data_IF_425744496738
#
_entry.id   IF_425744496738
#
_cell.length_a   1.000
_cell.length_b   1.000
_cell.length_c   1.000
_cell.angle_alpha   90.00
_cell.angle_beta   90.00
_cell.angle_gamma   90.00
#
_symmetry.space_group_name_H-M   'P 1'
#
loop_
_entity.id
_entity.type
_entity.pdbx_description
1 polymer ?
#
# COMPACT_ATOMS: atom_id res chain seq x y z
N UNK A 1 28.77 8.04 3.62
CA UNK A 1 27.84 7.39 4.76
C UNK A 1 26.61 7.96 4.55
N UNK A 2 25.46 7.54 4.17
CA UNK A 2 24.64 8.24 4.20
C UNK A 2 23.80 7.85 5.30
N UNK A 3 23.24 9.10 6.04
CA UNK A 3 22.59 8.53 7.45
C UNK A 3 21.37 7.94 7.10
N UNK A 4 21.69 6.51 8.02
CA UNK A 4 20.42 5.61 8.08
C UNK A 4 19.61 6.66 8.97
N UNK A 5 18.44 7.00 8.50
CA UNK A 5 16.99 7.64 9.35
C UNK A 5 16.70 6.64 10.05
N UNK A 6 16.86 6.43 11.62
CA UNK A 6 16.03 5.36 12.40
C UNK A 6 14.95 5.59 13.15
N UNK A 7 14.41 6.83 12.74
CA UNK A 7 12.46 6.75 13.12
C UNK A 7 12.19 5.47 11.97
N UNK A 8 11.98 4.56 13.15
CA UNK A 8 11.07 3.56 12.76
C UNK A 8 9.57 3.57 12.68
N UNK A 9 8.76 3.54 11.81
CA UNK A 9 7.78 3.71 11.72
C UNK A 9 7.09 2.70 13.04
N UNK A 10 6.39 3.36 13.88
CA UNK A 10 5.26 2.21 14.64
C UNK A 10 4.22 2.37 13.63
N UNK A 11 4.21 1.54 13.11
CA UNK A 11 2.74 0.97 12.02
C UNK A 11 2.46 -0.63 12.85
N UNK A 12 0.87 -0.10 13.50
CA UNK A 12 0.40 -0.90 14.00
C UNK A 12 0.04 -2.59 13.29
N UNK A 13 0.19 -3.30 13.38
CA UNK A 13 -0.31 -4.22 12.81
C UNK A 13 -1.93 -3.98 12.92
N UNK A 14 -2.16 -4.77 11.18
CA UNK A 14 -4.27 -4.39 11.48
C UNK A 14 -4.52 -5.49 11.35
N UNK A 15 -4.22 -5.98 12.99
CA UNK A 15 -4.97 -7.21 13.36
C UNK A 15 -6.21 -6.42 14.57
N UNK A 16 -7.09 -6.15 14.19
CA UNK A 16 -8.56 -5.91 15.43
C UNK A 16 -9.42 -6.01 14.60
N UNK A 17 -10.77 -6.98 15.53
CA UNK A 17 -11.69 -7.24 15.27
C UNK A 17 -12.76 -6.09 14.96
N UNK A 18 -13.20 -6.65 13.44
CA UNK A 18 -14.26 -5.52 13.66
C UNK A 18 -15.72 -4.97 14.26
N UNK A 19 -16.07 -3.82 14.34
CA UNK A 19 -16.97 -3.95 15.16
C UNK A 19 -17.75 -3.17 14.38
N UNK A 20 -18.58 -3.69 15.31
CA UNK A 20 -20.17 -3.80 14.67
C UNK A 20 -21.04 -1.95 13.80
N UNK A 21 -21.59 -1.62 12.89
CA UNK A 21 -21.67 -0.40 12.78
C UNK A 21 -23.08 -0.05 14.00
N UNK A 22 -22.93 1.13 14.32
CA UNK A 22 -23.52 1.19 14.57
C UNK A 22 -24.64 2.16 13.83
N UNK A 23 -26.05 2.32 14.21
CA UNK A 23 -26.73 2.65 13.89
C UNK A 23 -27.20 4.28 14.83
N UNK A 24 -26.85 5.22 14.10
CA UNK A 24 -28.11 6.21 14.22
C UNK A 24 -28.19 7.32 13.24
N UNK A 25 -29.22 7.92 13.03
CA UNK A 25 -29.41 8.92 12.35
C UNK A 25 -30.01 10.58 13.41
N UNK A 26 -29.43 11.37 13.00
CA UNK A 26 -30.20 12.20 13.55
C UNK A 26 -30.08 13.83 12.00
N UNK A 27 -31.03 14.22 11.77
CA UNK A 27 -31.57 15.19 11.55
C UNK A 27 -30.58 16.50 11.45
N UNK A 28 -30.83 16.96 10.00
CA UNK A 28 -30.49 18.15 9.24
C UNK A 28 -30.29 19.59 9.93
N UNK A 29 -29.63 20.36 9.47
CA UNK A 29 -29.91 21.66 9.31
C UNK A 29 -29.30 22.79 8.00
N UNK A 30 -30.07 23.56 7.40
CA UNK A 30 -29.38 23.52 6.13
C UNK A 30 -28.71 25.10 6.30
N UNK A 31 -27.76 25.38 5.86
CA UNK A 31 -27.19 26.55 5.77
C UNK A 31 -26.35 26.31 4.05
N UNK A 32 -27.20 27.23 3.23
CA UNK A 32 -26.99 27.38 2.12
C UNK A 32 -25.83 28.62 1.79
N UNK A 33 -24.13 27.72 2.07
CA UNK A 33 -23.26 29.11 1.56
C UNK A 33 -22.46 28.74 0.27
N UNK A 34 -23.04 29.71 -1.06
CA UNK A 34 -22.25 29.06 -2.32
C UNK A 34 -21.46 28.74 -2.58
N UNK A 35 -21.44 27.38 -1.94
CA UNK A 35 -20.10 26.86 -2.78
C UNK A 35 -19.36 26.79 -3.91
N UNK A 36 -17.92 27.70 -4.08
CA UNK A 36 -17.77 27.22 -5.20
C UNK A 36 -17.51 25.69 -5.60
N UNK A 37 -17.80 25.08 -6.48
CA UNK A 37 -17.47 23.87 -6.87
C UNK A 37 -16.20 23.38 -7.10
N UNK A 38 -15.69 23.04 -5.76
CA UNK A 38 -13.93 22.49 -5.62
C UNK A 38 -13.97 21.22 -7.02
N UNK A 39 -12.93 21.16 -7.14
CA UNK A 39 -13.34 19.67 -8.50
C UNK A 39 -13.50 18.38 -7.34
N UNK A 40 -14.43 17.35 -8.11
CA UNK A 40 -14.55 16.73 -7.18
C UNK A 40 -13.51 15.41 -7.09
N UNK A 41 -12.24 16.20 -6.49
CA UNK A 41 -10.84 14.95 -6.37
C UNK A 41 -11.08 13.90 -4.70
N UNK A 42 -10.70 13.01 -4.72
CA UNK A 42 -10.92 12.40 -3.86
C UNK A 42 -9.46 12.87 -2.90
N UNK A 43 -9.80 12.39 -1.57
CA UNK A 43 -8.24 13.05 -0.64
C UNK A 43 -7.47 11.85 -0.60
N UNK A 44 -6.55 11.88 -0.46
CA UNK A 44 -5.37 10.76 0.21
C UNK A 44 -4.53 10.77 0.93
N UNK A 45 -5.02 10.41 2.54
CA UNK A 45 -3.81 10.57 3.55
C UNK A 45 -2.88 9.03 3.30
N UNK A 46 -1.82 9.81 3.13
CA UNK A 46 -0.37 8.78 2.68
C UNK A 46 0.73 8.92 3.27
N UNK A 47 1.30 8.05 3.58
CA UNK A 47 2.84 7.88 4.00
C UNK A 47 3.95 7.25 2.76
N UNK A 48 4.79 8.12 2.55
CA UNK A 48 5.80 7.85 1.29
C UNK A 48 6.45 6.41 1.73
N UNK A 49 6.49 6.13 2.56
CA UNK A 49 7.43 5.06 2.73
C UNK A 49 6.84 3.73 2.94
N UNK A 50 5.42 3.95 3.01
CA UNK A 50 4.10 2.79 3.76
C UNK A 50 4.39 2.01 2.86
N UNK A 51 4.34 0.57 2.67
CA UNK A 51 4.20 -0.49 1.50
C UNK A 51 2.62 -0.50 1.16
N UNK A 52 1.67 -0.15 2.31
CA UNK A 52 0.15 -0.34 1.88
C UNK A 52 -0.46 1.22 1.60
N UNK A 53 0.20 2.28 1.84
CA UNK A 53 0.33 3.50 1.09
C UNK A 53 0.83 3.65 -0.27
N UNK A 54 1.84 2.90 -0.68
CA UNK A 54 2.42 2.51 -1.91
C UNK A 54 1.36 1.87 -2.70
N UNK A 55 0.52 1.00 -2.42
CA UNK A 55 -0.61 0.50 -3.39
C UNK A 55 -1.19 1.10 -3.31
N UNK A 56 -1.88 2.33 -2.60
CA UNK A 56 -2.87 3.10 -3.26
C UNK A 56 -2.59 3.85 -3.75
N UNK A 57 -1.19 4.41 -4.03
CA UNK A 57 -0.81 5.32 -4.73
C UNK A 57 -0.60 5.00 -6.44
N UNK A 58 0.12 3.95 -6.24
CA UNK A 58 0.41 3.19 -7.32
C UNK A 58 -1.14 3.03 -8.05
N UNK A 59 -2.15 2.60 -7.84
CA UNK A 59 -3.40 1.89 -8.50
C UNK A 59 -3.95 3.26 -8.72
N UNK A 60 -3.88 4.10 -7.99
CA UNK A 60 -4.38 5.72 -8.68
C UNK A 60 -3.80 6.08 -9.49
N UNK A 61 -2.71 6.07 -9.70
CA UNK A 61 -1.40 6.19 -11.00
C UNK A 61 -1.90 5.48 -12.51
N UNK A 62 -2.00 4.54 -11.96
CA UNK A 62 -2.76 3.27 -12.80
C UNK A 62 -3.95 3.48 -13.64
N UNK A 63 -5.10 3.68 -13.27
CA UNK A 63 -6.47 4.21 -12.88
C UNK A 63 -6.63 5.58 -13.39
N UNK A 64 -5.35 6.84 -13.92
CA UNK A 64 -5.41 7.91 -13.96
C UNK A 64 -6.56 8.59 -13.58
N UNK A 65 -6.24 8.64 -12.14
CA UNK A 65 -7.15 8.74 -10.88
C UNK A 65 -6.27 9.88 -10.74
N UNK A 66 -6.73 11.34 -10.19
CA UNK A 66 -5.84 12.64 -9.88
C UNK A 66 -6.23 12.75 -8.08
N UNK A 67 -5.49 13.07 -7.45
CA UNK A 67 -6.57 13.11 -5.86
C UNK A 67 -5.63 14.13 -4.89
N UNK A 68 -6.06 14.59 -4.24
CA UNK A 68 -5.74 15.74 -3.76
C UNK A 68 -4.48 14.80 -2.27
N UNK A 69 -3.67 14.91 -1.82
CA UNK A 69 -2.82 14.34 -1.68
C UNK A 69 -2.40 14.85 -0.33
N UNK A 70 -2.24 14.33 1.15
CA UNK A 70 -2.12 14.80 2.29
C UNK A 70 -0.70 13.94 2.81
N UNK A 71 0.23 14.36 2.37
CA UNK A 71 1.54 13.54 3.10
C UNK A 71 1.11 13.37 4.85
N UNK A 72 1.11 12.32 5.34
CA UNK A 72 0.83 11.99 6.96
C UNK A 72 2.55 12.10 7.94
N UNK A 73 2.86 12.48 8.63
CA UNK A 73 3.91 11.40 9.95
C UNK A 73 3.46 11.13 11.18
N UNK A 74 3.67 9.87 11.03
CA UNK A 74 3.01 9.50 11.61
C UNK A 74 3.33 9.49 13.09
N UNK A 75 4.27 10.34 13.65
CA UNK A 75 3.88 10.47 15.05
C UNK A 75 3.26 11.93 15.00
N UNK A 76 2.52 12.56 14.21
CA UNK A 76 2.17 13.90 14.44
C UNK A 76 0.87 13.66 13.30
N UNK A 77 -0.13 12.90 13.59
CA UNK A 77 -0.82 12.36 12.83
C UNK A 77 -2.52 13.70 12.51
N UNK A 78 -2.74 13.91 11.57
CA UNK A 78 -3.62 14.90 11.45
C UNK A 78 -5.21 14.30 12.05
N UNK A 79 -5.64 15.42 12.67
CA UNK A 79 -7.04 15.02 13.44
C UNK A 79 -8.09 14.44 12.39
N UNK A 80 -8.26 15.12 11.49
CA UNK A 80 -9.10 15.41 10.00
C UNK A 80 -8.92 13.75 9.69
N UNK A 81 -7.65 12.95 9.82
CA UNK A 81 -7.30 11.75 9.57
C UNK A 81 -8.14 11.03 10.17
N UNK A 82 -7.49 11.42 11.34
CA UNK A 82 -8.69 10.48 12.58
C UNK A 82 -9.86 10.24 12.84
N UNK A 83 -10.80 11.79 12.36
CA UNK A 83 -12.12 11.85 12.46
C UNK A 83 -12.74 10.87 11.08
N UNK A 84 -11.68 10.67 9.90
CA UNK A 84 -11.95 9.37 8.96
C UNK A 84 -12.20 8.45 9.06
N UNK A 85 -10.98 8.19 9.86
CA UNK A 85 -10.88 6.28 9.83
C UNK A 85 -9.79 6.56 11.55
N UNK A 86 -10.66 5.90 12.43
CA UNK A 86 -10.71 6.23 13.61
C UNK A 86 -9.60 4.99 14.18
N UNK A 87 -9.09 4.24 13.03
CA UNK A 87 -8.08 3.22 13.63
C UNK A 87 -6.58 4.01 12.96
N UNK A 88 -7.09 4.77 12.49
CA UNK A 88 -5.68 6.29 13.01
C UNK A 88 -4.08 5.49 11.47
N UNK A 89 -4.39 4.35 10.51
CA UNK A 89 -3.49 4.25 9.76
C UNK A 89 -3.40 4.88 8.31
N UNK A 90 -2.51 4.59 7.13
CA UNK A 90 -2.24 5.02 6.18
C UNK A 90 -2.34 3.97 5.74
N UNK A 91 -2.83 3.98 4.13
CA UNK A 91 -3.70 5.26 3.22
C UNK A 91 -5.01 4.60 3.77
N UNK A 92 -5.77 5.93 3.76
CA UNK A 92 -7.31 6.82 3.73
C UNK A 92 -7.34 7.63 2.49
N UNK A 93 -8.35 6.83 2.33
CA UNK A 93 -9.14 7.23 0.52
C UNK A 93 -10.76 8.17 0.96
N UNK A 94 -10.85 9.53 1.45
CA UNK A 94 -11.62 9.89 1.09
C UNK A 94 -12.30 10.31 0.00
N UNK A 95 -13.80 9.84 -0.75
CA UNK A 95 -14.28 9.81 -1.76
C UNK A 95 -14.87 11.52 -1.88
N UNK A 96 -15.35 11.79 -3.06
CA UNK A 96 -16.40 13.05 -2.72
C UNK A 96 -17.19 13.41 -2.34
N UNK A 97 -18.18 11.94 -1.81
CA UNK A 97 -19.17 11.73 -1.54
C UNK A 97 -19.04 11.48 -0.03
N UNK A 98 -18.01 11.68 0.94
CA UNK A 98 -17.63 11.66 1.98
C UNK A 98 -17.37 10.36 2.24
N UNK A 99 -17.59 9.44 1.63
CA UNK A 99 -17.27 8.11 2.20
C UNK A 99 -16.22 7.79 2.26
N UNK A 100 -15.86 6.82 3.01
CA UNK A 100 -14.07 6.93 2.79
C UNK A 100 -13.99 5.23 2.80
N UNK A 101 -12.51 5.08 2.61
CA UNK A 101 -11.99 3.52 2.09
C UNK A 101 -10.61 3.51 3.13
N UNK A 102 -10.31 2.54 3.73
CA UNK A 102 -9.22 2.64 4.78
C UNK A 102 -8.32 1.11 4.66
N UNK A 103 -8.97 0.72 3.67
CA UNK A 103 -7.92 -0.79 3.14
C UNK A 103 -7.27 -0.80 2.47
N UNK A 104 -6.02 -0.55 1.65
CA UNK A 104 -5.20 -0.62 0.65
C UNK A 104 -5.46 -0.96 -0.40
N UNK A 105 -5.86 -2.75 -0.22
CA UNK A 105 -6.68 -3.20 -1.30
C UNK A 105 -7.81 -2.87 -2.05
N UNK A 106 -8.57 -2.59 -0.82
CA UNK A 106 -10.06 -1.87 -1.04
C UNK A 106 -10.04 -0.77 -1.93
N UNK A 107 -8.79 0.00 -1.28
CA UNK A 107 -8.63 0.99 -2.49
C UNK A 107 -8.18 1.07 -3.69
N UNK A 108 -7.48 -0.09 -3.81
CA UNK A 108 -6.50 -0.43 -5.52
C UNK A 108 -7.83 -1.21 -6.38
N UNK A 109 -8.68 -1.87 -6.13
CA UNK A 109 -9.44 -2.59 -6.45
C UNK A 109 -10.73 -1.37 -6.79
N UNK A 110 -11.16 -0.77 -5.60
CA UNK A 110 -12.02 0.56 -6.15
C UNK A 110 -11.25 1.80 -6.88
N UNK A 111 -10.11 1.96 -7.50
CA UNK A 111 -10.08 2.96 -8.09
C UNK A 111 -9.69 1.93 -9.60
N UNK A 112 -9.10 0.58 -9.42
CA UNK A 112 -9.59 0.23 -10.80
C UNK A 112 -10.53 -0.46 -11.44
N UNK A 113 -11.53 -0.42 -10.57
CA UNK A 113 -12.84 -0.57 -10.47
C UNK A 113 -13.67 0.57 -11.45
N UNK A 114 -12.97 1.64 -11.25
CA UNK A 114 -13.28 3.03 -11.93
C UNK A 114 -12.78 2.78 -13.10
N UNK A 115 -11.66 2.67 -13.62
CA UNK A 115 -10.98 2.86 -14.84
C UNK A 115 -9.52 1.65 -14.40
N UNK A 116 -9.51 0.99 -15.61
CA UNK A 116 -7.89 -0.35 -15.68
C UNK A 116 -7.66 -0.03 -16.74
N UNK A 117 -7.46 1.35 -17.52
CA UNK A 117 -6.68 0.96 -19.21
C UNK A 117 -5.96 -0.32 -19.08
N UNK A 118 -4.80 -0.12 -17.91
CA UNK A 118 -3.80 -1.69 -18.14
C UNK A 118 -3.76 -2.80 -17.84
N UNK A 119 -5.18 -3.45 -17.53
CA UNK A 119 -6.03 -4.28 -17.11
C UNK A 119 -5.63 -5.19 -16.38
N UNK A 120 -5.36 -4.29 -14.92
CA UNK A 120 -4.43 -4.98 -13.98
C UNK A 120 -5.57 -6.24 -13.34
N UNK A 121 -6.97 -5.82 -13.09
CA UNK A 121 -8.18 -6.94 -13.11
C UNK A 121 -8.01 -8.00 -13.34
N UNK A 122 -7.45 -7.70 -14.86
CA UNK A 122 -7.94 -8.77 -15.57
C UNK A 122 -6.57 -9.48 -16.00
N UNK A 123 -5.96 -10.67 -15.24
CA UNK A 123 -4.56 -10.86 -15.77
C UNK A 123 -4.16 -11.82 -16.84
N UNK A 124 -2.90 -12.18 -17.45
CA UNK A 124 -3.05 -12.52 -18.51
C UNK A 124 -3.03 -13.87 -18.35
N UNK A 125 -2.90 -14.72 -16.65
CA UNK A 125 -3.27 -15.96 -16.77
C UNK A 125 -3.82 -16.47 -15.66
N UNK A 126 -4.64 -16.97 -15.27
CA UNK A 126 -5.17 -16.79 -13.61
C UNK A 126 -6.49 -16.04 -13.70
N UNK A 127 -7.31 -16.03 -12.66
CA UNK A 127 -8.14 -14.82 -12.49
C UNK A 127 -7.79 -13.78 -11.02
N UNK A 128 -8.96 -12.52 -11.05
CA UNK A 128 -8.86 -12.02 -10.18
C UNK A 128 -8.76 -12.24 -8.62
N UNK A 129 -10.03 -13.72 -8.70
CA UNK A 129 -10.03 -14.09 -7.70
C UNK A 129 -8.40 -15.31 -6.67
N UNK A 130 -7.88 -15.36 -8.32
CA UNK A 130 -6.46 -15.94 -7.92
C UNK A 130 -5.81 -14.95 -7.15
N UNK A 131 -5.31 -13.97 -7.87
CA UNK A 131 -4.58 -13.08 -7.59
C UNK A 131 -4.78 -12.36 -6.15
N UNK A 132 -6.29 -12.68 -5.57
CA UNK A 132 -6.43 -11.84 -4.33
C UNK A 132 -6.03 -12.88 -3.14
N UNK A 133 -6.07 -14.16 -3.75
CA UNK A 133 -5.57 -15.10 -3.16
C UNK A 133 -4.30 -15.38 -2.65
N UNK A 134 -3.90 -14.94 -3.72
CA UNK A 134 -2.07 -14.72 -3.46
C UNK A 134 -1.51 -13.58 -2.62
N UNK A 135 -2.36 -12.42 -2.97
CA UNK A 135 -2.35 -11.24 -2.08
C UNK A 135 -2.73 -11.55 -0.17
N UNK A 136 -3.72 -12.57 -0.36
CA UNK A 136 -4.09 -12.72 1.15
C UNK A 136 -2.58 -13.89 1.69
N UNK A 137 -1.75 -14.23 1.02
CA UNK A 137 -0.61 -14.80 1.40
C UNK A 137 0.09 -14.04 2.30
N UNK A 138 0.42 -12.83 1.56
CA UNK A 138 1.52 -11.52 1.57
C UNK A 138 1.40 -11.19 2.93
N UNK A 139 -0.22 -10.31 2.84
CA UNK A 139 -0.71 -10.05 3.83
C UNK A 139 -0.78 -10.52 5.11
N UNK A 140 -1.08 -12.16 5.06
CA UNK A 140 -1.37 -12.87 6.19
C UNK A 140 -0.30 -13.19 6.73
N UNK A 141 0.40 -14.35 6.35
CA UNK A 141 1.63 -15.12 6.73
C UNK A 141 2.93 -14.28 6.33
N UNK A 142 2.95 -14.02 5.17
CA UNK A 142 4.70 -13.27 5.07
C UNK A 142 4.74 -11.80 5.89
N UNK A 143 3.62 -11.24 6.20
CA UNK A 143 3.69 -9.98 6.50
C UNK A 143 3.80 -10.77 7.77
N UNK A 144 2.77 -11.40 8.61
CA UNK A 144 3.91 -12.11 10.36
C UNK A 144 5.22 -12.56 9.97
N UNK A 145 5.64 -12.87 8.81
CA UNK A 145 7.48 -13.30 9.10
C UNK A 145 8.05 -11.70 9.27
N UNK A 146 7.72 -11.24 7.84
CA UNK A 146 8.27 -10.11 7.71
C UNK A 146 7.89 -8.77 8.82
N UNK A 147 7.33 -8.97 9.90
CA UNK A 147 7.30 -7.51 10.80
C UNK A 147 7.88 -8.45 11.80
N UNK A 148 8.33 -9.38 12.04
CA UNK A 148 9.10 -10.41 12.99
C UNK A 148 10.38 -11.03 12.96
N UNK A 149 10.97 -10.75 11.56
CA UNK A 149 12.43 -10.11 10.63
C UNK A 149 12.95 -8.71 11.09
N UNK A 150 11.99 -7.82 10.11
CA UNK A 150 12.13 -6.79 10.29
C UNK A 150 12.04 -5.80 11.29
N UNK A 151 11.33 -5.84 11.79
CA UNK A 151 10.86 -5.22 13.49
C UNK A 151 11.12 -6.37 14.90
N UNK A 152 11.84 -7.39 15.12
CA UNK A 152 12.08 -8.22 15.88
C UNK A 152 11.96 -8.18 17.20
N UNK A 153 12.59 -6.41 17.85
CA UNK A 153 12.70 -6.36 18.95
C UNK A 153 11.49 -6.03 19.59
N UNK A 154 9.95 -5.91 18.61
CA UNK A 154 9.03 -4.89 18.91
C UNK A 154 8.47 -6.46 19.55
N UNK A 155 8.78 -7.69 18.81
CA UNK A 155 8.30 -9.00 19.58
C UNK A 155 9.22 -9.62 20.68
N UNK A 156 8.59 -9.70 21.66
CA UNK A 156 9.13 -10.79 22.82
C UNK A 156 10.08 -11.79 22.76
N UNK A 157 9.30 -12.78 21.86
CA UNK A 157 10.03 -14.48 22.11
C UNK A 157 10.03 -14.20 19.98
N UNK A 158 10.44 -13.40 19.52
CA UNK A 158 10.57 -13.70 18.22
C UNK A 158 11.88 -14.00 17.59
N UNK A 159 12.17 -15.22 17.32
CA UNK A 159 13.47 -15.22 16.58
C UNK A 159 13.67 -14.57 15.00
N UNK A 160 14.29 -13.53 15.01
CA UNK A 160 13.93 -12.95 13.41
C UNK A 160 14.84 -13.92 12.20
N UNK A 161 15.93 -14.72 13.11
CA UNK A 161 16.25 -16.28 11.91
C UNK A 161 15.48 -16.83 11.23
N UNK A 162 14.17 -17.50 12.31
CA UNK A 162 13.59 -18.31 11.61
C UNK A 162 12.80 -17.66 11.12
N UNK A 163 11.89 -16.60 11.54
CA UNK A 163 10.42 -15.61 10.78
C UNK A 163 11.53 -15.60 9.03
N UNK A 164 13.06 -15.32 9.10
CA UNK A 164 13.27 -15.11 7.62
C UNK A 164 13.32 -16.26 7.34
N UNK A 165 13.53 -17.00 7.38
CA UNK A 165 13.27 -19.07 6.84
C UNK A 165 12.02 -19.04 6.24
N UNK A 166 11.31 -18.71 7.23
CA UNK A 166 9.85 -19.00 7.14
C UNK A 166 9.13 -17.99 5.80
N UNK A 167 9.63 -16.45 6.06
CA UNK A 167 9.75 -15.72 4.77
C UNK A 167 10.23 -16.30 3.59
N UNK A 168 11.19 -17.07 3.48
CA UNK A 168 12.06 -17.62 2.35
C UNK A 168 11.06 -19.01 1.94
N UNK A 169 10.25 -19.74 2.62
CA UNK A 169 9.86 -20.47 1.70
C UNK A 169 8.35 -19.76 0.75
N UNK A 170 7.78 -18.41 1.72
CA UNK A 170 7.47 -17.92 0.46
C UNK A 170 7.48 -17.32 -0.97
N UNK A 171 8.83 -16.93 -0.58
CA UNK A 171 9.65 -16.29 -1.52
C UNK A 171 10.11 -17.48 -2.68
N UNK A 172 10.18 -18.79 -1.97
CA UNK A 172 10.76 -19.86 -2.86
C UNK A 172 9.38 -19.95 -3.82
N UNK A 173 7.92 -19.98 -3.35
CA UNK A 173 6.88 -20.19 -4.20
C UNK A 173 6.87 -18.78 -5.19
N UNK A 174 6.79 -17.72 -4.85
CA UNK A 174 7.05 -16.84 -5.60
C UNK A 174 8.19 -16.71 -6.89
N UNK A 175 9.36 -17.23 -6.73
CA UNK A 175 10.36 -17.45 -7.27
C UNK A 175 9.67 -18.52 -8.29
N UNK A 176 9.04 -19.66 -8.45
CA UNK A 176 8.96 -20.62 -8.74
C UNK A 176 7.82 -20.11 -10.10
N UNK A 177 6.97 -19.55 -9.15
CA UNK A 177 5.76 -18.56 -9.97
C UNK A 177 6.55 -17.56 -11.35
N UNK A 178 7.44 -16.97 -10.71
CA UNK A 178 8.46 -16.10 -11.62
C UNK A 178 9.26 -16.66 -12.34
N UNK A 179 9.45 -18.11 -12.34
CA UNK A 179 10.64 -18.76 -13.30
C UNK A 179 9.41 -19.27 -14.71
N UNK A 180 7.95 -19.10 -14.28
CA UNK A 180 7.71 -19.54 -15.67
C UNK A 180 6.56 -18.39 -16.52
N UNK A 181 6.55 -17.16 -15.87
CA UNK A 181 6.19 -16.10 -16.42
C UNK A 181 6.95 -14.57 -15.52
N UNK A 182 6.95 -13.75 -16.63
CA UNK A 182 7.99 -12.81 -16.46
C UNK A 182 7.25 -11.96 -15.10
N UNK A 183 6.18 -11.83 -14.67
CA UNK A 183 5.72 -11.11 -13.81
C UNK A 183 4.43 -12.71 -12.94
N UNK A 184 3.97 -12.33 -11.87
CA UNK A 184 3.34 -13.07 -11.35
C UNK A 184 1.78 -13.66 -12.14
N UNK A 185 1.45 -13.30 -12.75
CA UNK A 185 0.44 -14.10 -13.63
C UNK A 185 0.54 -13.70 -14.84
N UNK A 186 1.23 -13.76 -15.76
CA UNK A 186 1.79 -13.70 -16.69
C UNK A 186 2.43 -13.31 -17.33
N UNK A 187 2.65 -12.79 -18.44
CA UNK A 187 3.85 -12.15 -19.29
C UNK A 187 3.80 -10.47 -19.10
N UNK A 188 2.93 -9.97 -18.18
CA UNK A 188 2.28 -8.40 -18.30
C UNK A 188 2.06 -8.42 -17.07
N UNK A 189 2.74 -7.16 -16.24
CA UNK A 189 1.92 -6.68 -14.43
C UNK A 189 0.61 -6.56 -14.53
N UNK A 190 -0.12 -7.64 -12.74
CA UNK A 190 -1.30 -7.01 -13.13
C UNK A 190 -1.46 -6.93 -11.57
N UNK A 191 -2.52 -6.56 -10.82
CA UNK A 191 -2.64 -6.49 -9.05
C UNK A 191 -1.46 -6.96 -8.18
N UNK A 192 -1.76 -8.18 -8.55
CA UNK A 192 -0.37 -8.73 -7.83
C UNK A 192 0.29 -8.50 -7.86
N UNK A 193 1.20 -7.85 -8.41
CA UNK A 193 2.57 -7.43 -8.48
C UNK A 193 2.94 -6.36 -7.61
N UNK A 194 1.66 -5.15 -8.13
CA UNK A 194 1.82 -4.21 -7.60
C UNK A 194 1.39 -4.21 -6.16
N UNK A 195 0.56 -5.01 -5.65
CA UNK A 195 0.25 -5.50 -4.08
C UNK A 195 1.10 -6.37 -3.32
N UNK A 196 2.50 -7.07 -4.28
CA UNK A 196 3.09 -7.48 -3.27
C UNK A 196 4.68 -7.24 -3.43
N UNK A 197 4.77 -6.77 -4.57
CA UNK A 197 6.26 -5.81 -4.19
C UNK A 197 6.17 -4.90 -3.43
N UNK A 198 5.47 -4.23 -2.84
CA UNK A 198 6.28 -3.10 -1.83
C UNK A 198 6.58 -4.02 -0.63
N UNK A 199 6.03 -5.12 -0.28
CA UNK A 199 6.07 -6.03 0.81
C UNK A 199 7.81 -6.62 0.50
N UNK A 200 7.84 -7.65 -0.63
CA UNK A 200 9.28 -7.66 -1.01
C UNK A 200 10.42 -6.77 -0.93
N UNK A 201 10.74 -5.47 -1.40
CA UNK A 201 11.09 -4.18 -1.55
C UNK A 201 11.40 -4.11 0.42
N UNK A 202 10.53 -4.51 1.00
CA UNK A 202 10.33 -4.24 2.91
C UNK A 202 11.30 -5.47 3.16
N UNK A 203 11.22 -6.16 2.68
CA UNK A 203 12.17 -7.75 3.02
C UNK A 203 13.39 -7.19 2.38
N UNK A 204 13.89 -7.37 1.73
CA UNK A 204 15.12 -6.68 0.81
C UNK A 204 16.05 -5.56 1.72
N UNK A 205 15.37 -4.80 1.82
CA UNK A 205 15.98 -3.43 2.63
C UNK A 205 16.09 -4.06 4.11
N UNK A 206 15.40 -5.20 4.66
CA UNK A 206 15.85 -5.85 6.19
C UNK A 206 17.16 -6.09 5.94
N UNK A 207 17.68 -6.50 5.26
CA UNK A 207 19.29 -6.86 4.84
C UNK A 207 19.38 -6.97 3.54
N UNK A 208 19.51 -6.20 3.19
CA UNK A 208 20.22 -6.32 1.25
C UNK A 208 21.35 -7.11 0.98
N UNK A 209 22.20 -7.35 1.93
CA UNK A 209 23.12 -8.77 1.25
C UNK A 209 22.54 -9.82 1.31
N UNK A 210 21.76 -9.79 2.41
CA UNK A 210 21.53 -11.51 2.95
C UNK A 210 20.18 -11.68 1.89
N UNK A 211 19.83 -10.79 1.35
CA UNK A 211 18.71 -10.95 0.12
C UNK A 211 19.13 -11.15 -1.29
N UNK A 212 20.01 -10.40 -1.46
CA UNK A 212 21.15 -10.72 -2.42
C UNK A 212 21.67 -11.98 -3.09
N UNK A 213 22.06 -12.92 -1.46
CA UNK A 213 22.65 -14.37 -1.79
C UNK A 213 21.72 -14.95 -1.96
N UNK A 214 20.36 -14.53 -1.61
CA UNK A 214 19.33 -15.72 -1.76
C UNK A 214 19.11 -16.67 -2.76
N UNK A 215 18.72 -17.51 -3.25
CA UNK A 215 18.38 -18.53 -4.80
C UNK A 215 17.41 -17.70 -5.01
N UNK A 216 16.91 -16.69 -5.56
CA UNK A 216 15.83 -16.68 -5.56
C UNK A 216 15.76 -15.24 -6.38
N UNK A 217 16.34 -16.02 -7.89
CA UNK A 217 16.72 -15.12 -8.75
C UNK A 217 15.74 -14.06 -9.74
N UNK A 218 14.58 -14.93 -9.53
CA UNK A 218 13.43 -14.37 -10.50
C UNK A 218 12.55 -12.97 -9.65
N UNK A 219 12.78 -13.59 -8.17
CA UNK A 219 12.30 -12.59 -7.26
C UNK A 219 13.16 -11.38 -7.47
N UNK A 220 14.41 -11.57 -7.49
CA UNK A 220 15.57 -10.65 -7.44
C UNK A 220 15.14 -9.69 -8.72
N UNK A 221 15.07 -10.21 -10.04
CA UNK A 221 14.85 -9.49 -11.21
C UNK A 221 13.74 -9.04 -11.37
N UNK A 222 12.60 -9.29 -11.30
CA UNK A 222 10.97 -8.79 -10.64
C UNK A 222 10.99 -7.86 -9.89
N UNK A 223 11.67 -8.03 -7.93
CA UNK A 223 11.56 -6.44 -7.51
C UNK A 223 12.27 -5.40 -8.25
N UNK A 224 13.86 -5.74 -8.96
CA UNK A 224 14.45 -5.25 -9.60
C UNK A 224 13.96 -4.00 -10.90
N UNK A 225 12.64 -5.04 -11.99
CA UNK A 225 11.52 -4.63 -12.65
C UNK A 225 10.76 -3.57 -12.03
N UNK A 226 10.51 -4.06 -10.53
CA UNK A 226 9.60 -3.07 -10.30
C UNK A 226 9.51 -1.72 -9.49
N UNK A 227 11.24 -1.82 -9.14
CA UNK A 227 11.68 -0.60 -8.51
C UNK A 227 12.47 0.44 -9.42
N UNK A 228 12.21 0.30 -11.16
CA UNK A 228 12.75 0.53 -12.30
C UNK A 228 11.48 1.27 -12.68
N UNK A 229 10.15 1.16 -12.42
CA UNK A 229 9.19 1.28 -12.85
C UNK A 229 8.65 2.70 -12.66
N UNK A 230 8.13 3.26 -13.93
CA UNK A 230 7.43 4.47 -13.54
C UNK A 230 6.92 4.80 -12.55
N UNK A 231 5.62 3.90 -12.24
CA UNK A 231 4.60 3.49 -11.04
C UNK A 231 5.48 3.71 -10.08
N UNK A 232 6.31 2.88 -9.26
CA UNK A 232 7.31 3.07 -8.54
C UNK A 232 7.73 4.18 -8.22
N UNK A 233 8.51 4.44 -9.14
CA UNK A 233 9.43 5.81 -9.27
C UNK A 233 8.50 7.27 -8.99
N UNK A 234 7.52 7.17 -9.37
CA UNK A 234 5.93 8.56 -8.95
C UNK A 234 5.96 8.29 -7.50
N UNK A 235 5.69 7.16 -7.76
CA UNK A 235 4.89 6.54 -6.00
C UNK A 235 5.96 7.17 -5.08
N UNK A 236 6.96 7.63 -5.08
CA UNK A 236 8.27 7.89 -4.32
C UNK A 236 8.37 8.80 -4.42
N UNK A 237 8.12 10.01 -5.25
CA UNK A 237 8.26 11.34 -5.14
C UNK A 237 8.03 11.66 -3.85
N UNK A 238 8.75 12.81 -3.05
CA UNK A 238 8.82 13.63 -1.96
C UNK A 238 7.69 14.67 -1.88
N UNK A 239 6.91 14.79 -0.88
CA UNK A 239 6.13 15.13 -0.58
C UNK A 239 6.16 16.42 1.05
N UNK A 240 6.12 17.34 1.13
CA UNK A 240 6.23 18.29 2.61
C UNK A 240 5.17 17.61 3.33
N UNK A 241 5.12 17.39 4.75
CA UNK A 241 3.91 16.94 5.44
C UNK A 241 2.80 17.91 5.25
N UNK A 242 1.71 17.35 5.13
CA UNK A 242 0.82 18.20 5.28
C UNK A 242 0.10 18.59 6.65
N UNK A 243 -0.54 19.71 6.71
CA UNK A 243 -1.31 20.04 8.07
C UNK A 243 -2.59 21.45 7.70
N UNK A 244 -3.47 20.45 8.65
CA UNK A 244 -4.46 21.58 8.41
C UNK A 244 -4.99 22.86 7.65
N UNK A 245 -5.55 22.74 6.96
CA UNK A 245 -5.15 24.35 6.18
C UNK A 245 -4.57 24.59 5.20
N UNK A 246 -3.56 23.63 4.81
CA UNK A 246 -2.78 23.92 3.59
C UNK A 246 -3.59 23.88 2.29
N UNK A 247 -2.75 24.32 1.64
CA UNK A 247 -3.42 24.49 0.06
C UNK A 247 -3.15 23.12 -0.41
N UNK A 248 -3.86 22.35 -1.17
CA UNK A 248 -3.99 21.49 -1.78
C UNK A 248 -2.93 21.16 -2.96
N UNK A 249 -2.55 19.93 -2.47
CA UNK A 249 -1.33 19.30 -3.22
C UNK A 249 -2.20 18.11 -4.20
N UNK A 250 -1.97 18.18 -5.27
CA UNK A 250 -2.72 17.12 -6.02
C UNK A 250 -1.45 16.15 -6.73
N UNK A 251 -1.67 14.99 -6.64
CA UNK A 251 -1.69 13.69 -7.07
C UNK A 251 -1.50 12.94 -8.02
N UNK A 252 -0.86 13.61 -9.76
CA UNK A 252 -1.68 13.34 -11.31
C UNK A 252 -0.87 12.26 -11.39
N UNK A 253 -2.03 11.78 -12.21
CA UNK A 253 -1.86 10.50 -12.67
C UNK A 253 -1.32 10.69 -14.54
N UNK A 254 -1.12 11.80 -14.65
CA UNK A 254 -0.49 12.21 -15.89
C UNK A 254 0.61 13.35 -15.91
#
# INVERSE_FOLDING_TARGET
MPEIDHTTDLMPSADGPSXPPXDDASTGNDTDHGATASPERPILYSFRRCPYAMRARMSLLAAEIDVELREVVLRDKPQSMIDASPKATVPVLILPDGSVIDESLEIMVWALAENDPLDWLSPESGTLEDMLALIAQNDGPFKHHLDRYXYHTRYEDADPAEHRRDAEKILNRLDGRLAVGKYLFGSRPALADFAIAPFIRQFANTDPDAFDAMPFVHVQRWLDDFLASSFFERAMTKYDQWHEGDSPVIFRAA
#
